data_IF_824243364697
#
_entry.id   IF_824243364697
#
_cell.length_a   1.000
_cell.length_b   1.000
_cell.length_c   1.000
_cell.angle_alpha   90.00
_cell.angle_beta   90.00
_cell.angle_gamma   90.00
#
_symmetry.space_group_name_H-M   'P 1'
#
loop_
_entity.id
_entity.type
_entity.pdbx_description
1 polymer ?
#
# COMPACT_ATOMS: atom_id res chain seq x y z
N UNK A 1 14.66 -8.58 -18.10
CA UNK A 1 14.25 -8.18 -17.44
C UNK A 1 12.95 -8.18 -16.24
N UNK A 2 13.19 -8.77 -14.99
CA UNK A 2 11.79 -9.02 -14.01
C UNK A 2 11.09 -7.88 -14.22
N UNK A 3 9.87 -7.79 -14.27
CA UNK A 3 9.01 -6.44 -14.16
C UNK A 3 8.86 -6.23 -12.05
N UNK A 4 8.93 -4.87 -12.11
CA UNK A 4 8.67 -5.06 -10.36
C UNK A 4 7.53 -5.53 -10.00
N UNK A 5 7.57 -5.96 -8.84
CA UNK A 5 6.64 -6.47 -7.87
C UNK A 5 5.94 -5.10 -7.47
N UNK A 6 4.32 -5.76 -7.37
CA UNK A 6 3.42 -4.06 -6.57
C UNK A 6 3.52 -3.51 -6.13
N UNK A 7 4.43 -4.49 -4.57
CA UNK A 7 4.99 -4.14 -3.38
C UNK A 7 6.02 -3.44 -3.99
N UNK A 8 6.96 -3.60 -4.64
CA UNK A 8 7.96 -2.71 -4.98
C UNK A 8 8.19 -1.32 -5.32
N UNK A 9 6.98 -1.38 -6.61
CA UNK A 9 6.28 -0.08 -7.03
C UNK A 9 5.79 0.58 -6.15
N UNK A 10 4.78 -0.03 -5.11
CA UNK A 10 4.49 0.84 -4.52
C UNK A 10 4.74 1.10 -3.47
N UNK A 11 6.66 1.13 -3.05
CA UNK A 11 7.17 1.60 -1.97
C UNK A 11 8.31 2.57 -2.90
N UNK A 12 9.02 2.43 -3.73
CA UNK A 12 9.22 3.35 -5.13
C UNK A 12 8.34 4.46 -5.25
N UNK A 13 7.22 4.63 -5.32
CA UNK A 13 6.28 5.69 -5.54
C UNK A 13 5.90 6.28 -3.78
N UNK A 14 6.60 5.95 -2.94
CA UNK A 14 5.76 6.29 -1.83
C UNK A 14 6.54 7.35 -1.75
N UNK A 15 6.38 8.42 -1.32
CA UNK A 15 6.90 10.40 -1.40
C UNK A 15 8.28 10.13 -0.64
N UNK A 16 8.49 9.75 0.56
CA UNK A 16 9.97 9.74 1.45
C UNK A 16 10.09 8.13 1.98
N UNK A 17 11.17 7.94 2.78
CA UNK A 17 11.30 6.71 3.30
C UNK A 17 9.74 6.34 4.24
N UNK A 18 9.27 5.28 4.05
CA UNK A 18 8.15 4.50 5.09
C UNK A 18 8.92 4.25 6.45
N UNK A 19 7.35 4.40 7.39
CA UNK A 19 8.02 3.69 8.51
C UNK A 19 7.69 2.13 8.73
N UNK A 20 8.30 1.45 9.89
CA UNK A 20 7.80 0.22 9.78
C UNK A 20 6.18 -0.02 9.88
N UNK A 21 5.30 0.70 10.09
CA UNK A 21 4.04 0.35 10.30
C UNK A 21 3.58 0.72 8.88
N UNK A 22 4.04 1.90 8.21
CA UNK A 22 3.51 2.09 6.81
C UNK A 22 3.84 0.97 6.07
N UNK A 23 5.23 0.39 6.06
CA UNK A 23 5.69 -1.00 5.47
C UNK A 23 4.74 -1.81 5.24
N UNK A 24 4.44 -2.11 6.89
CA UNK A 24 3.48 -3.16 7.34
C UNK A 24 2.21 -3.03 6.28
N UNK A 25 1.75 -1.20 6.97
CA UNK A 25 0.47 -1.98 5.89
C UNK A 25 0.62 -1.81 4.36
N UNK A 26 1.24 -1.50 3.82
CA UNK A 26 1.82 -1.65 2.48
C UNK A 26 1.65 -3.13 1.78
N UNK A 27 2.15 -3.73 2.74
CA UNK A 27 2.46 -5.00 2.65
C UNK A 27 1.00 -5.78 2.93
N UNK A 28 0.11 -5.80 3.78
CA UNK A 28 -1.05 -5.97 3.94
C UNK A 28 -1.82 -5.45 3.13
N UNK A 29 -2.12 -4.22 2.08
CA UNK A 29 -2.68 -4.12 1.13
C UNK A 29 -1.80 -4.48 -0.19
N UNK A 30 -1.02 -4.79 -0.44
CA UNK A 30 -0.37 -5.56 -1.61
C UNK A 30 -1.53 -7.30 -1.71
N UNK A 31 -1.08 -7.86 -0.25
CA UNK A 31 -1.60 -8.76 0.22
C UNK A 31 -3.31 -9.02 -0.41
N UNK A 32 -3.80 -7.67 -0.12
CA UNK A 32 -5.36 -8.17 0.05
C UNK A 32 -5.97 -8.03 -1.21
N UNK A 33 -5.19 -6.99 -2.34
CA UNK A 33 -5.38 -6.56 -3.46
C UNK A 33 -5.16 -7.94 -4.37
N UNK A 34 -3.83 -8.87 -4.34
CA UNK A 34 -3.34 -10.19 -4.87
C UNK A 34 -4.47 -11.35 -3.90
N UNK A 35 -5.48 -10.93 -3.17
CA UNK A 35 -5.38 -12.59 -2.44
C UNK A 35 -7.33 -12.60 -3.16
N UNK A 36 -7.57 -13.34 -3.61
CA UNK A 36 -8.79 -14.00 -4.48
C UNK A 36 -9.32 -14.13 -3.54
N UNK A 37 -10.89 -13.18 -3.02
CA UNK A 37 -11.96 -12.95 -1.89
C UNK A 37 -13.28 -12.90 -3.16
N UNK A 38 -14.50 -13.13 -2.70
CA UNK A 38 -15.76 -12.85 -3.35
C UNK A 38 -16.38 -11.44 -2.95
N UNK A 39 -16.24 -11.26 -1.57
CA UNK A 39 -16.23 -10.03 -0.60
C UNK A 39 -15.36 -9.79 0.04
N UNK A 40 -14.50 -8.72 0.10
CA UNK A 40 -13.29 -8.83 1.33
C UNK A 40 -13.73 -7.21 1.65
N UNK A 41 -13.14 -6.68 2.45
CA UNK A 41 -12.81 -5.47 3.30
C UNK A 41 -11.92 -4.77 4.12
N UNK A 42 -10.85 -4.20 3.28
CA UNK A 42 -9.47 -3.64 4.69
C UNK A 42 -9.82 -2.36 4.61
N UNK A 43 -9.47 -2.35 6.03
CA UNK A 43 -9.97 -1.50 6.95
C UNK A 43 -8.31 -0.85 7.47
N UNK A 44 -7.51 0.38 6.85
CA UNK A 44 -6.81 1.64 7.23
C UNK A 44 -6.98 2.17 8.92
N UNK A 45 -6.66 1.99 9.58
CA UNK A 45 -6.65 2.47 10.90
C UNK A 45 -5.50 3.25 11.38
N UNK A 46 -5.52 4.62 11.61
CA UNK A 46 -4.42 5.45 12.46
C UNK A 46 -4.78 6.53 13.12
N UNK A 47 -3.40 7.32 13.50
CA UNK A 47 -3.75 8.66 14.34
C UNK A 47 -4.00 9.39 12.87
N UNK A 48 -4.10 10.61 13.04
CA UNK A 48 -3.74 11.91 12.73
C UNK A 48 -2.95 11.95 12.35
N UNK A 49 -2.56 12.80 10.89
CA UNK A 49 -0.75 12.94 10.37
C UNK A 49 -0.10 11.63 10.31
N UNK A 50 -0.24 10.54 10.42
CA UNK A 50 0.31 9.36 10.15
C UNK A 50 0.63 8.59 8.83
N UNK A 51 0.16 9.58 8.17
CA UNK A 51 0.36 9.27 6.74
C UNK A 51 -0.91 8.23 5.76
N UNK A 52 -1.88 8.12 6.27
CA UNK A 52 -2.98 7.15 5.90
C UNK A 52 -3.37 7.53 4.56
N UNK A 53 -3.61 8.86 3.95
CA UNK A 53 -3.97 9.44 2.68
C UNK A 53 -3.16 9.62 2.24
N UNK A 54 -1.49 9.58 2.45
CA UNK A 54 -0.92 9.27 1.66
C UNK A 54 -0.35 7.81 0.82
N UNK A 55 -0.60 7.17 2.33
CA UNK A 55 -0.94 5.62 1.45
C UNK A 55 -1.74 5.21 0.35
N UNK A 56 -2.64 5.58 0.74
CA UNK A 56 -4.05 5.89 -0.08
C UNK A 56 -3.66 6.08 -1.53
N UNK A 57 -3.30 7.43 -1.38
CA UNK A 57 -2.66 8.36 -2.76
C UNK A 57 -1.64 7.49 -3.72
N UNK A 58 -0.52 7.29 -3.08
CA UNK A 58 0.22 6.66 -3.45
C UNK A 58 -0.30 5.13 -4.52
N UNK A 59 -1.26 4.32 -3.28
CA UNK A 59 -1.48 2.65 -4.24
C UNK A 59 -2.53 3.22 -5.26
N UNK A 60 -3.39 4.81 -5.25
CA UNK A 60 -4.31 4.67 -6.18
C UNK A 60 -3.46 5.12 -7.19
N UNK A 61 -2.05 5.53 -7.43
CA UNK A 61 -1.35 6.22 -8.56
C UNK A 61 -0.61 4.58 -9.01
N UNK A 62 -0.44 3.88 -8.50
CA UNK A 62 0.73 2.88 -8.96
C UNK A 62 -0.71 1.94 -10.01
N UNK A 63 -2.01 1.56 -9.35
CA UNK A 63 -3.21 0.97 -10.13
C UNK A 63 -3.30 1.76 -11.02
N UNK A 64 -3.30 2.65 -11.55
CA UNK A 64 -3.58 3.45 -12.60
C UNK A 64 -3.11 2.93 -13.93
#
# INVERSE_FOLDING_TARGET
>A
MNSPTLFETFRDRFPGTPTADQEAAMHALVRYLLEPAEESLFILKGYAGTGKTTLMRTLASILR
#
